data_IF_147060156604
#
_entry.id   IF_147060156604
#
_cell.length_a   1.000
_cell.length_b   1.000
_cell.length_c   1.000
_cell.angle_alpha   90.00
_cell.angle_beta   90.00
_cell.angle_gamma   90.00
#
_symmetry.space_group_name_H-M   'P 1'
#
loop_
_entity.id
_entity.type
_entity.pdbx_description
1 polymer ?
#
# COMPACT_ATOMS: atom_id res chain seq x y z
N UNK A 1 -2.25 16.69 6.89
CA UNK A 1 -1.48 16.22 5.37
C UNK A 1 -2.36 15.84 4.40
N UNK A 2 -4.10 14.98 4.41
CA UNK A 2 -4.49 14.37 3.78
C UNK A 2 -4.68 14.93 2.11
N UNK A 3 -5.07 16.01 2.36
CA UNK A 3 -5.53 17.07 1.57
C UNK A 3 -4.42 17.59 0.89
N UNK A 4 -3.24 18.07 1.07
CA UNK A 4 -2.04 18.22 0.40
C UNK A 4 -0.88 17.05 -0.09
N UNK A 5 -1.38 15.55 0.82
CA UNK A 5 -1.06 14.53 -0.49
C UNK A 5 -1.70 14.23 -1.66
N UNK A 6 -3.58 14.27 -1.29
CA UNK A 6 -3.85 14.64 -2.65
C UNK A 6 -3.67 15.45 -3.89
N UNK A 7 -3.23 16.67 -3.09
CA UNK A 7 -2.51 17.67 -4.11
C UNK A 7 -1.66 17.01 -4.83
N UNK A 8 -0.71 16.79 -4.27
CA UNK A 8 0.76 15.82 -4.64
C UNK A 8 0.39 14.79 -5.58
N UNK A 9 -0.39 13.71 -5.19
CA UNK A 9 -0.57 12.76 -6.07
C UNK A 9 -1.49 12.91 -7.25
N UNK A 10 -2.02 13.91 -7.52
CA UNK A 10 -2.48 14.48 -8.73
C UNK A 10 -2.40 15.89 -9.53
N UNK A 11 -0.93 15.92 -9.00
CA UNK A 11 -0.11 17.35 -9.49
C UNK A 11 0.02 16.55 -10.89
N UNK A 12 -0.55 17.18 -11.77
CA UNK A 12 -0.99 17.38 -13.38
C UNK A 12 -1.56 18.03 -13.82
N UNK A 13 -2.15 17.95 -15.05
CA UNK A 13 -3.35 17.70 -16.02
C UNK A 13 -4.15 16.86 -16.34
N UNK A 14 -5.68 16.61 -16.45
CA UNK A 14 -6.29 15.89 -17.14
C UNK A 14 -6.66 14.60 -15.92
N UNK A 15 -7.57 13.82 -16.06
CA UNK A 15 -7.88 12.43 -15.58
C UNK A 15 -6.88 11.98 -14.67
N UNK A 16 -7.30 11.26 -13.53
CA UNK A 16 -6.39 10.75 -12.66
C UNK A 16 -6.02 9.28 -13.58
N UNK A 17 -4.99 9.10 -13.64
CA UNK A 17 -4.00 7.91 -13.97
C UNK A 17 -4.85 6.44 -13.67
N UNK A 18 -4.35 5.50 -13.94
CA UNK A 18 -4.53 4.08 -12.91
C UNK A 18 -4.09 3.80 -11.76
N UNK A 19 -3.17 4.48 -11.77
CA UNK A 19 -2.22 3.99 -10.70
C UNK A 19 -2.56 5.43 -9.06
N UNK A 20 -3.08 6.77 -9.62
CA UNK A 20 -3.52 7.38 -9.03
C UNK A 20 -4.83 6.93 -8.67
N UNK A 21 -5.40 6.41 -9.35
CA UNK A 21 -6.92 5.51 -8.77
C UNK A 21 -6.90 4.88 -7.86
N UNK A 22 -5.79 3.68 -8.50
CA UNK A 22 -5.18 2.59 -7.33
C UNK A 22 -4.88 3.61 -6.25
N UNK A 23 -3.98 4.81 -5.83
CA UNK A 23 -3.76 4.98 -4.46
C UNK A 23 -4.87 5.74 -3.81
N UNK A 24 -5.92 6.44 -4.43
CA UNK A 24 -7.24 6.70 -3.81
C UNK A 24 -8.08 5.79 -3.47
N UNK A 25 -8.55 4.76 -4.22
CA UNK A 25 -8.88 3.41 -3.66
C UNK A 25 -8.09 3.29 -2.34
N UNK A 26 -7.12 2.55 -2.45
CA UNK A 26 -5.60 2.44 -1.24
C UNK A 26 -6.31 3.36 -0.07
N UNK A 27 -6.51 4.27 -0.36
CA UNK A 27 -6.53 5.48 0.92
C UNK A 27 -8.01 5.57 1.30
N UNK A 28 -9.21 5.44 0.75
CA UNK A 28 -10.39 5.28 0.75
C UNK A 28 -10.73 4.13 1.73
N UNK A 29 -10.34 2.70 1.61
CA UNK A 29 -9.77 1.73 2.54
C UNK A 29 -8.67 1.78 3.82
N UNK A 30 -8.04 2.69 3.64
CA UNK A 30 -7.21 2.75 4.77
C UNK A 30 -7.89 3.24 5.14
N UNK A 31 -8.40 4.62 5.28
CA UNK A 31 -9.48 5.63 6.27
C UNK A 31 -10.50 4.29 6.52
N UNK A 32 -11.06 3.84 5.73
CA UNK A 32 -12.80 2.31 6.68
C UNK A 32 -11.81 1.44 7.83
N UNK A 33 -10.46 1.24 7.20
CA UNK A 33 -9.91 -0.02 8.04
C UNK A 33 -9.09 1.26 9.63
N UNK A 34 -8.43 2.38 9.65
CA UNK A 34 -7.87 3.08 10.30
C UNK A 34 -9.23 4.05 11.58
N UNK A 35 -10.56 4.05 10.82
CA UNK A 35 -11.55 4.29 11.54
C UNK A 35 -12.29 3.12 13.13
N UNK A 36 -11.80 2.08 12.54
CA UNK A 36 -11.89 1.12 13.88
C UNK A 36 -10.32 1.26 14.65
N UNK A 37 -9.23 1.51 14.46
CA UNK A 37 -8.46 1.26 15.32
C UNK A 37 -8.13 2.23 16.32
N UNK A 38 -8.21 2.51 17.28
CA UNK A 38 -7.78 3.18 17.94
C UNK A 38 -6.69 4.05 18.37
N UNK A 39 -5.73 2.84 18.66
CA UNK A 39 -4.02 3.47 18.73
C UNK A 39 -3.80 3.49 17.12
N UNK A 40 -3.73 3.71 16.07
CA UNK A 40 -3.27 3.74 14.41
C UNK A 40 -3.52 4.91 14.20
N UNK A 41 -2.60 5.94 14.12
CA UNK A 41 -2.62 7.17 13.42
C UNK A 41 -3.07 7.18 12.23
N UNK A 42 -4.29 7.19 11.83
CA UNK A 42 -5.13 7.41 10.77
C UNK A 42 -4.78 8.17 9.82
N UNK A 43 -4.24 9.59 10.20
CA UNK A 43 -3.34 10.68 9.28
C UNK A 43 -2.15 10.02 8.11
N UNK A 44 -1.06 9.31 9.04
CA UNK A 44 -0.37 8.94 8.50
C UNK A 44 -0.67 7.92 7.34
N UNK A 45 -1.16 6.73 8.18
CA UNK A 45 -1.69 5.68 7.60
C UNK A 45 -2.68 5.99 6.14
N UNK A 46 -3.45 7.27 5.83
CA UNK A 46 -4.06 6.89 5.27
C UNK A 46 -3.28 8.64 4.14
N UNK A 47 -2.28 8.72 4.89
CA UNK A 47 -1.37 9.41 3.85
C UNK A 47 -0.39 8.62 3.02
N UNK A 48 -0.04 7.54 3.59
CA UNK A 48 0.95 6.56 3.21
C UNK A 48 -0.10 5.74 1.96
N UNK A 49 -1.21 5.62 2.21
CA UNK A 49 -1.72 4.29 1.21
C UNK A 49 -1.82 5.73 -0.28
N UNK A 50 -2.26 6.85 0.15
CA UNK A 50 -1.99 7.96 -1.07
C UNK A 50 -0.76 7.67 -2.29
N UNK A 51 0.26 7.39 -0.84
CA UNK A 51 1.57 8.20 -1.80
C UNK A 51 2.24 6.86 -2.15
N UNK A 52 2.14 5.75 -1.02
CA UNK A 52 3.05 4.37 -1.24
C UNK A 52 3.24 3.71 -2.78
N UNK A 53 2.60 4.51 -4.10
CA UNK A 53 3.02 4.04 -5.33
C UNK A 53 3.60 5.41 -6.06
N UNK A 54 3.85 6.81 -5.41
CA UNK A 54 4.09 7.66 -6.25
C UNK A 54 5.24 7.66 -6.95
N UNK A 55 6.65 6.52 -7.23
CA UNK A 55 7.47 6.60 -7.76
C UNK A 55 7.16 5.89 -9.30
N UNK A 56 5.71 6.17 -9.34
CA UNK A 56 4.97 5.04 -10.62
C UNK A 56 5.06 6.12 -11.85
N UNK A 57 5.14 7.88 -11.47
CA UNK A 57 5.61 8.89 -12.21
C UNK A 57 6.71 8.54 -12.50
N UNK A 58 7.75 8.01 -12.17
CA UNK A 58 9.55 7.77 -12.75
C UNK A 58 9.59 6.36 -13.59
N UNK A 59 9.39 5.28 -12.70
CA UNK A 59 9.51 4.14 -12.93
C UNK A 59 8.11 3.20 -13.20
N UNK A 60 8.60 2.28 -13.95
CA UNK A 60 6.93 1.12 -13.82
C UNK A 60 7.61 -0.22 -13.15
N UNK A 61 7.48 -0.98 -12.82
CA UNK A 61 7.84 -2.62 -12.16
C UNK A 61 8.55 -2.56 -10.70
N UNK A 62 9.67 -3.20 -10.23
CA UNK A 62 9.96 -3.40 -8.57
C UNK A 62 10.51 -2.04 -8.91
N UNK A 63 10.96 -1.31 -9.31
CA UNK A 63 11.80 0.24 -8.80
C UNK A 63 11.19 1.21 -8.42
N UNK A 64 9.53 1.46 -8.46
CA UNK A 64 8.63 2.26 -8.41
C UNK A 64 8.67 2.57 -6.74
N UNK A 65 8.62 1.69 -6.06
CA UNK A 65 9.61 1.49 -4.33
C UNK A 65 10.26 2.40 -4.06
N UNK A 66 11.39 2.54 -5.12
CA UNK A 66 12.89 3.13 -4.18
C UNK A 66 12.79 4.25 -4.64
N UNK A 67 11.82 4.73 -6.14
CA UNK A 67 11.95 6.01 -6.52
C UNK A 67 10.41 6.46 -5.58
N UNK A 68 9.91 6.47 -5.08
CA UNK A 68 8.67 6.75 -4.54
C UNK A 68 9.17 6.96 -3.21
N UNK A 69 10.11 6.32 -2.64
CA UNK A 69 10.35 6.28 -0.92
C UNK A 69 11.90 7.64 -1.28
N UNK A 70 12.54 7.72 -2.36
CA UNK A 70 13.51 9.28 -2.40
C UNK A 70 12.72 10.60 -2.46
N UNK A 71 11.58 9.84 -3.51
CA UNK A 71 10.93 11.05 -3.70
C UNK A 71 10.10 11.83 -2.27
N UNK A 72 9.69 11.16 -1.55
CA UNK A 72 8.97 11.20 -0.08
C UNK A 72 10.28 11.68 0.78
N UNK A 73 11.19 10.51 1.09
CA UNK A 73 11.74 11.29 2.22
C UNK A 73 12.62 12.31 2.19
N UNK A 74 13.43 12.96 0.78
CA UNK A 74 13.46 14.83 0.81
C UNK A 74 12.20 15.82 1.38
N UNK A 75 10.98 15.44 1.02
CA UNK A 75 9.66 15.84 1.10
C UNK A 75 9.54 16.81 2.61
N UNK A 76 9.57 17.62 2.86
CA UNK A 76 8.85 18.13 3.79
C UNK A 76 7.75 17.97 4.78
N UNK A 77 6.82 17.47 4.23
CA UNK A 77 5.29 17.20 4.98
C UNK A 77 5.44 15.30 4.96
N UNK A 78 5.92 15.00 4.07
CA UNK A 78 5.91 13.66 3.85
C UNK A 78 7.00 12.22 3.48
N UNK A 79 7.80 13.03 4.51
CA UNK A 79 9.23 12.23 4.78
C UNK A 79 8.69 11.22 5.55
N UNK A 80 8.12 10.89 6.37
CA UNK A 80 7.44 9.97 6.99
C UNK A 80 6.59 8.44 6.11
N UNK A 81 5.87 9.45 5.26
CA UNK A 81 5.27 8.23 4.29
C UNK A 81 6.28 7.80 3.45
N UNK A 82 7.46 7.72 3.17
CA UNK A 82 8.48 7.37 2.40
C UNK A 82 8.45 6.07 2.28
N UNK A 83 8.64 5.49 3.88
CA UNK A 83 8.43 4.20 3.70
C UNK A 83 7.50 3.24 3.52
N UNK A 84 6.45 3.76 3.47
CA UNK A 84 5.22 2.82 2.75
C UNK A 84 5.63 2.72 1.49
N UNK A 85 6.33 3.42 0.62
CA UNK A 85 6.85 2.86 -0.69
C UNK A 85 7.68 1.84 -0.88
N UNK A 86 8.20 1.30 0.37
CA UNK A 86 9.19 0.16 0.35
C UNK A 86 8.44 -0.53 1.09
N UNK A 87 7.40 -0.65 2.23
CA UNK A 87 6.87 -1.61 3.27
C UNK A 87 5.86 -2.20 2.44
N UNK A 88 5.18 -1.30 1.64
CA UNK A 88 4.06 -1.93 0.52
C UNK A 88 4.49 -3.32 -0.50
N UNK A 89 5.69 -2.92 -0.86
CA UNK A 89 6.48 -4.25 -1.97
C UNK A 89 7.08 -5.05 -1.27
N UNK A 90 8.02 -4.59 0.07
CA UNK A 90 9.03 -5.78 0.44
C UNK A 90 8.02 -6.93 1.49
N UNK A 91 7.34 -6.19 2.21
CA UNK A 91 6.26 -6.59 3.05
C UNK A 91 6.56 -7.40 4.51
N UNK A 92 7.57 -6.55 5.13
CA UNK A 92 8.60 -7.05 6.53
C UNK A 92 9.35 -8.07 6.31
N UNK A 93 9.75 -8.24 4.81
CA UNK A 93 10.89 -9.56 4.68
C UNK A 93 12.02 -9.17 5.03
N UNK A 94 12.91 -9.90 5.61
CA UNK A 94 14.37 -9.77 5.45
C UNK A 94 15.26 -9.92 4.64
N UNK A 95 16.05 -10.10 4.87
CA UNK A 95 17.23 -9.84 3.41
C UNK A 95 17.30 -11.51 3.08
N UNK A 96 17.55 -12.93 3.83
CA UNK A 96 17.15 -14.12 3.35
C UNK A 96 15.86 -14.42 2.74
N UNK A 97 14.91 -13.44 2.99
CA UNK A 97 13.63 -13.67 2.61
C UNK A 97 13.49 -13.38 1.32
N UNK A 98 13.80 -11.79 0.86
CA UNK A 98 14.25 -11.18 -0.34
C UNK A 98 14.96 -12.02 -1.18
N UNK A 99 16.36 -12.47 -0.98
CA UNK A 99 16.89 -13.26 -1.20
C UNK A 99 16.59 -14.21 -2.35
N UNK A 100 15.43 -15.44 -1.26
CA UNK A 100 15.44 -16.52 -1.53
C UNK A 100 13.71 -16.84 -2.12
N UNK A 101 13.36 -15.44 -2.30
CA UNK A 101 11.61 -15.50 -3.10
C UNK A 101 11.79 -14.53 -4.24
N UNK A 102 12.71 -13.77 -3.74
CA UNK A 102 12.57 -12.56 -5.51
C UNK A 102 13.76 -12.78 -6.37
N UNK A 103 14.32 -11.65 -6.93
CA UNK A 103 15.48 -11.73 -8.39
C UNK A 103 16.06 -10.36 -7.74
N UNK A 104 16.18 -10.39 -6.92
CA UNK A 104 16.95 -8.72 -6.76
C UNK A 104 18.24 -9.12 -6.09
N UNK A 105 19.66 -8.62 -6.81
CA UNK A 105 20.76 -8.65 -6.29
C UNK A 105 21.35 -8.57 -5.08
N UNK A 106 22.34 -9.32 -4.24
CA UNK A 106 22.07 -8.86 -2.78
C UNK A 106 22.79 -7.77 -2.35
N UNK A 107 23.69 -7.27 -3.25
CA UNK A 107 24.19 -5.70 -3.16
C UNK A 107 23.41 -4.86 -3.07
N UNK A 108 21.97 -5.11 -4.10
CA UNK A 108 21.37 -4.18 -3.95
C UNK A 108 20.01 -4.32 -3.02
N UNK A 109 19.78 -5.39 -2.35
CA UNK A 109 19.13 -5.79 -1.38
C UNK A 109 19.50 -5.25 0.42
N UNK A 110 20.94 -5.51 0.05
CA UNK A 110 21.76 -5.03 1.51
C UNK A 110 21.75 -3.30 1.61
N UNK A 111 21.60 -2.49 0.42
CA UNK A 111 21.69 -1.03 0.32
C UNK A 111 20.20 -0.83 0.33
N UNK A 112 19.43 -1.77 0.00
CA UNK A 112 17.82 -1.24 0.45
C UNK A 112 17.61 -1.06 1.68
N UNK A 113 17.26 -2.37 2.75
CA UNK A 113 17.95 -2.37 4.08
C UNK A 113 18.55 -1.43 4.83
N UNK A 114 19.47 -0.85 4.41
CA UNK A 114 20.23 -0.06 4.77
C UNK A 114 19.96 1.21 5.01
N UNK A 115 18.80 1.89 3.49
CA UNK A 115 18.09 3.02 4.29
C UNK A 115 17.05 2.98 5.70
N UNK A 116 16.21 2.01 6.26
CA UNK A 116 15.45 2.51 7.12
C UNK A 116 15.48 0.79 7.38
N UNK A 117 14.87 0.86 8.72
CA UNK A 117 13.82 -0.60 9.79
C UNK A 117 12.83 -0.75 8.63
N UNK A 118 12.67 -1.50 7.22
CA UNK A 118 11.48 -1.77 6.56
C UNK A 118 11.27 -3.33 6.75
N UNK A 119 11.42 -3.72 8.24
CA UNK A 119 11.44 -5.38 8.57
C UNK A 119 10.25 -5.40 9.55
N UNK A 120 10.78 -3.98 10.91
CA UNK A 120 9.93 -4.37 11.54
C UNK A 120 8.40 -3.39 11.15
N UNK A 121 7.30 -3.75 10.57
CA UNK A 121 5.95 -3.04 10.44
C UNK A 121 5.19 -2.70 11.71
N UNK A 122 4.86 -1.77 11.62
CA UNK A 122 3.84 -0.69 12.17
C UNK A 122 2.48 -1.24 12.31
N UNK A 123 1.79 -0.66 12.92
CA UNK A 123 -0.18 -0.61 12.26
C UNK A 123 -0.28 -0.43 11.15
N UNK A 124 -0.18 0.83 11.02
CA UNK A 124 -0.08 1.74 9.87
C UNK A 124 0.61 0.95 8.35
N UNK A 125 1.59 0.55 8.52
CA UNK A 125 2.20 -0.35 7.45
C UNK A 125 1.19 -1.36 7.63
N UNK A 126 0.86 -2.16 8.26
CA UNK A 126 -0.22 -3.35 8.18
C UNK A 126 -1.40 -2.61 6.97
N UNK A 127 -2.13 -1.68 7.56
CA UNK A 127 -3.54 -0.76 7.36
C UNK A 127 -2.92 -1.02 6.09
N UNK A 128 -1.58 0.52 5.30
CA UNK A 128 -1.27 0.33 4.15
C UNK A 128 -1.26 -0.66 2.93
N UNK A 129 -0.61 -1.94 3.45
CA UNK A 129 -0.66 -3.28 2.97
C UNK A 129 -1.37 -3.80 2.56
N UNK A 130 -2.83 -4.09 3.22
CA UNK A 130 -3.95 -4.32 3.24
C UNK A 130 -5.14 -3.92 2.55
N UNK A 131 -4.98 -2.48 2.43
CA UNK A 131 -6.08 -1.66 1.59
C UNK A 131 -5.47 -1.87 0.37
N UNK A 132 -3.64 -1.75 -0.11
CA UNK A 132 -3.48 -2.27 -1.03
C UNK A 132 -3.97 -3.45 -2.00
N UNK A 133 -3.80 -4.20 -1.21
CA UNK A 133 -4.55 -5.86 -1.38
C UNK A 133 -5.59 -5.85 -1.90
N UNK A 134 -6.62 -5.00 -0.96
CA UNK A 134 -7.67 -5.07 -1.40
C UNK A 134 -8.47 -3.91 -2.42
N UNK A 135 -7.18 -3.34 -2.67
CA UNK A 135 -7.45 -2.41 -3.92
C UNK A 135 -6.96 -2.99 -5.44
N UNK A 136 -7.70 -3.41 -5.96
CA UNK A 136 -7.28 -4.37 -7.43
C UNK A 136 -7.37 -2.98 -8.37
N UNK A 137 -6.68 -2.46 -8.58
CA UNK A 137 -7.19 -0.64 -9.38
C UNK A 137 -7.84 0.11 -8.61
N UNK A 138 -9.15 0.20 -8.89
CA UNK A 138 -9.77 1.00 -8.33
C UNK A 138 -11.54 -0.34 -7.47
N UNK A 139 -11.16 -1.20 -7.91
CA UNK A 139 -11.94 -1.97 -7.79
C UNK A 139 -11.46 -2.69 -6.47
N UNK A 140 -12.42 -2.78 -5.35
CA UNK A 140 -13.04 -3.73 -4.13
C UNK A 140 -12.65 -5.16 -4.11
N UNK A 141 -11.49 -5.83 -3.74
CA UNK A 141 -11.68 -7.48 -4.11
C UNK A 141 -10.73 -7.94 -2.34
N UNK A 142 -11.50 -9.60 -2.69
CA UNK A 142 -10.77 -9.43 -1.60
C UNK A 142 -9.19 -10.25 -2.11
N UNK A 143 -8.41 -10.36 -0.49
CA UNK A 143 -7.43 -10.55 -0.74
C UNK A 143 -6.78 -12.06 -1.29
N UNK A 144 -7.40 -12.90 -1.48
CA UNK A 144 -7.16 -13.72 -1.99
C UNK A 144 -8.03 -13.99 -3.73
N UNK A 145 -8.94 -12.94 -4.10
CA UNK A 145 -9.11 -12.49 -5.27
C UNK A 145 -7.96 -11.86 -6.28
N UNK A 146 -7.47 -11.01 -5.20
CA UNK A 146 -6.15 -10.22 -5.56
C UNK A 146 -4.83 -11.01 -6.30
N UNK A 147 -4.31 -12.13 -5.07
CA UNK A 147 -3.46 -12.65 -5.37
C UNK A 147 -3.66 -13.81 -6.31
N UNK A 148 -5.00 -14.16 -6.58
CA UNK A 148 -5.25 -15.34 -7.34
C UNK A 148 -5.21 -14.84 -9.23
N UNK A 149 -6.02 -13.44 -9.04
CA UNK A 149 -5.47 -12.62 -10.58
C UNK A 149 -4.35 -12.23 -10.42
N UNK A 150 -2.98 -11.92 -9.82
CA UNK A 150 -1.66 -11.22 -10.01
C UNK A 150 -1.13 -12.81 -10.19
N UNK A 151 -1.39 -13.96 -9.81
CA UNK A 151 -0.81 -15.38 -9.85
C UNK A 151 -0.99 -15.44 -11.59
N UNK A 152 -2.69 -15.67 -12.09
CA UNK A 152 -2.74 -15.67 -13.60
C UNK A 152 -2.48 -14.78 -14.65
N UNK A 153 -1.98 -13.42 -14.08
CA UNK A 153 -1.44 -12.49 -14.69
C UNK A 153 0.01 -12.90 -15.02
N UNK A 154 1.16 -12.62 -13.77
CA UNK A 154 2.47 -13.44 -14.17
C UNK A 154 2.75 -14.44 -13.50
N UNK A 155 2.10 -15.21 -13.47
CA UNK A 155 2.63 -16.75 -12.95
C UNK A 155 2.83 -16.83 -11.29
N UNK A 156 2.73 -18.02 -11.34
CA UNK A 156 2.92 -18.90 -9.66
C UNK A 156 4.44 -18.04 -9.27
N UNK A 157 4.76 -17.36 -7.88
CA UNK A 157 6.08 -17.43 -7.57
C UNK A 157 5.97 -17.47 -5.97
N UNK A 158 7.36 -17.96 -5.71
CA UNK A 158 7.26 -17.93 -4.18
C UNK A 158 7.44 -16.48 -3.18
N UNK A 159 7.19 -15.46 -4.21
CA UNK A 159 7.52 -14.15 -4.16
C UNK A 159 5.92 -13.55 -4.30
N UNK A 160 4.47 -13.87 -4.71
CA UNK A 160 3.39 -13.64 -4.98
C UNK A 160 2.65 -14.35 -3.86
N UNK A 161 2.74 -16.07 -3.35
CA UNK A 161 2.79 -16.78 -2.40
C UNK A 161 2.82 -16.44 -0.89
N UNK A 162 4.29 -15.36 -1.01
CA UNK A 162 4.80 -15.23 0.23
C UNK A 162 3.59 -13.81 0.89
N UNK A 163 3.74 -13.01 -0.42
CA UNK A 163 2.87 -11.87 -0.30
C UNK A 163 1.31 -12.13 -0.08
N UNK A 164 0.94 -12.65 -0.56
CA UNK A 164 -0.26 -13.51 0.14
C UNK A 164 -0.34 -14.33 1.28
N UNK A 165 0.52 -14.67 2.01
CA UNK A 165 0.12 -15.19 3.21
C UNK A 165 0.37 -14.37 4.26
N UNK A 166 2.06 -13.20 3.78
CA UNK A 166 1.54 -11.80 4.86
C UNK A 166 0.73 -10.96 4.85
N UNK A 167 -0.04 -10.61 3.51
CA UNK A 167 -1.08 -9.90 3.90
C UNK A 167 -2.35 -10.33 4.49
N UNK A 168 -2.64 -11.89 4.42
CA UNK A 168 -3.84 -12.73 5.32
C UNK A 168 -3.23 -12.26 6.71
N UNK A 169 -2.12 -12.52 6.98
CA UNK A 169 -1.78 -11.98 8.39
C UNK A 169 -1.90 -11.12 8.89
N UNK A 170 -1.27 -10.21 8.31
CA UNK A 170 -1.36 -8.72 8.60
C UNK A 170 -3.45 -8.28 8.59
N UNK A 171 -4.11 -9.04 7.56
CA UNK A 171 -5.49 -8.73 7.96
C UNK A 171 -6.08 -9.71 9.01
N UNK A 172 -5.52 -10.27 9.47
CA UNK A 172 -5.54 -11.32 10.79
C UNK A 172 -5.23 -9.92 12.07
N UNK A 173 -3.94 -9.55 12.08
CA UNK A 173 -3.80 -8.83 13.62
C UNK A 173 -4.90 -7.79 12.95
N UNK A 174 -5.03 -6.68 12.48
CA UNK A 174 -6.15 -5.79 12.07
C UNK A 174 -7.42 -5.92 12.25
N UNK A 175 -7.68 -7.74 12.08
CA UNK A 175 -9.23 -8.04 12.57
C UNK A 175 -9.29 -8.33 14.06
N UNK A 176 -8.19 -8.41 14.79
CA UNK A 176 -7.73 -8.41 16.12
C UNK A 176 -7.42 -7.05 16.92
N UNK A 177 -7.68 -6.44 16.40
CA UNK A 177 -7.18 -4.88 16.75
C UNK A 177 -8.21 -4.18 16.92
N UNK A 178 -8.94 -4.52 15.60
CA UNK A 178 -10.51 -3.48 14.98
C UNK A 178 -11.51 -4.34 16.05
N UNK A 179 -11.24 -5.59 16.36
CA UNK A 179 -12.55 -6.89 17.48
C UNK A 179 -13.73 -6.43 16.28
N UNK A 180 -13.25 -6.94 14.81
CA UNK A 180 -14.17 -7.69 13.52
C UNK A 180 -13.30 -8.07 12.94
N UNK A 181 -13.86 -8.38 11.64
CA UNK A 181 -13.72 -9.03 10.57
C UNK A 181 -13.59 -7.58 9.63
N UNK A 182 -12.50 -6.94 9.53
CA UNK A 182 -12.19 -5.63 8.36
C UNK A 182 -12.84 -5.61 7.26
N UNK A 183 -13.15 -6.69 6.38
CA UNK A 183 -13.88 -7.01 5.34
C UNK A 183 -15.03 -6.24 6.09
N UNK A 184 -15.79 -6.02 6.50
CA UNK A 184 -17.17 -5.74 7.12
C UNK A 184 -17.19 -4.21 6.96
N UNK A 185 -16.04 -3.69 7.07
CA UNK A 185 -15.92 -1.58 6.79
C UNK A 185 -16.00 -1.78 5.43
N UNK A 186 -16.24 -2.15 4.44
CA UNK A 186 -15.67 -1.91 2.82
C UNK A 186 -16.98 -2.23 2.04
N UNK A 187 -17.31 -1.26 1.18
CA UNK A 187 -18.01 -1.71 -0.21
C UNK A 187 -18.12 -3.06 -0.07
N UNK A 188 -19.21 -3.73 -0.78
CA UNK A 188 -19.16 -5.21 -1.22
C UNK A 188 -18.19 -5.24 -1.99
N UNK A 189 -17.06 -6.75 -2.63
CA UNK A 189 -16.24 -6.41 -3.57
C UNK A 189 -17.36 -6.75 -4.91
N UNK A 190 -16.62 -6.13 -5.26
CA UNK A 190 -16.87 -5.83 -6.91
C UNK A 190 -17.26 -4.11 -7.12
N UNK A 191 -17.77 -3.77 -5.88
CA UNK A 191 -17.69 -1.88 -5.97
C UNK A 191 -16.45 -1.41 -6.39
N UNK A 192 -16.61 -0.08 -7.39
CA UNK A 192 -15.94 0.98 -8.04
C UNK A 192 -15.68 1.84 -7.28
N UNK A 193 -14.56 2.40 -6.56
CA UNK A 193 -14.35 3.58 -5.89
C UNK A 193 -13.70 4.53 -6.85
N UNK A 194 -14.92 5.49 -7.17
CA UNK A 194 -14.64 6.55 -7.80
C UNK A 194 -14.22 7.74 -6.73
N UNK A 195 -13.43 8.55 -7.85
CA UNK A 195 -12.53 10.18 -7.51
C UNK A 195 -14.12 10.85 -6.27
N UNK A 196 -14.75 10.37 -6.63
CA UNK A 196 -16.17 11.04 -5.78
C UNK A 196 -16.33 10.72 -4.79
N UNK A 197 -16.02 9.40 -4.42
CA UNK A 197 -16.35 8.75 -2.99
C UNK A 197 -14.88 8.70 -2.24
N UNK A 198 -13.84 8.71 -2.93
CA UNK A 198 -12.68 9.03 -2.24
C UNK A 198 -12.23 10.13 -1.65
N UNK A 199 -12.77 11.17 -2.15
CA UNK A 199 -13.03 12.35 -2.19
C UNK A 199 -14.01 12.69 -0.60
N UNK A 200 -15.01 12.23 -1.08
CA UNK A 200 -15.92 12.27 0.38
C UNK A 200 -15.19 11.49 1.86
N UNK A 201 -15.36 10.48 1.50
CA UNK A 201 -14.73 9.55 2.43
C UNK A 201 -13.01 10.44 3.47
N UNK A 202 -12.37 11.23 2.33
CA UNK A 202 -11.47 11.86 2.69
C UNK A 202 -11.45 12.99 3.38
N UNK A 203 -12.83 13.38 3.48
CA UNK A 203 -13.21 14.95 3.75
C UNK A 203 -12.88 15.66 2.85
N UNK A 204 -12.65 15.75 1.72
CA UNK A 204 -12.28 16.77 0.38
C UNK A 204 -13.31 17.61 0.23
#
# INVERSE_FOLDING_TARGET
MIKQAVCYLLAGAGEPSAWQRHSLATAFLASRITSALPNCNAELAVTGALLHDVGRQISCGLFHGVYGYFLLKGHKLFSQCARFCITHWLKGRTEEEILQEGDLPAGCVKALLALEDFVNLGVEDLVVNVADSVARRDVVVSIHARYEDAARRYGASPWLDGNKRRTLHFKAQLDRLAKRDIYTLFPPFGTHITTDMAFKELGL
#
